data_IF_050221564901
#
_entry.id   IF_050221564901
#
_cell.length_a   1.000
_cell.length_b   1.000
_cell.length_c   1.000
_cell.angle_alpha   90.00
_cell.angle_beta   90.00
_cell.angle_gamma   90.00
#
_symmetry.space_group_name_H-M   'P 1'
#
loop_
_entity.id
_entity.type
_entity.pdbx_description
1 polymer ?
#
# COMPACT_ATOMS: atom_id res chain seq x y z
N UNK A 1 11.47 -8.43 2.81
CA UNK A 1 12.61 -7.16 2.55
C UNK A 1 13.68 -6.84 3.78
N UNK A 2 13.23 -5.72 4.25
CA UNK A 2 13.75 -5.32 5.71
C UNK A 2 14.58 -6.42 6.29
N UNK A 3 14.79 -7.59 6.36
CA UNK A 3 15.06 -8.43 7.14
C UNK A 3 16.72 -8.86 6.11
N UNK A 4 15.70 -9.10 4.93
CA UNK A 4 17.04 -9.23 3.51
C UNK A 4 17.62 -8.58 3.69
N UNK A 5 17.10 -7.43 3.75
CA UNK A 5 18.45 -6.25 3.63
C UNK A 5 19.18 -6.26 4.59
N UNK A 6 18.67 -5.99 6.27
CA UNK A 6 19.84 -6.39 7.28
C UNK A 6 20.55 -7.55 7.03
N UNK A 7 20.57 -8.45 6.69
CA UNK A 7 20.73 -9.99 6.50
C UNK A 7 22.59 -9.28 5.52
N UNK A 8 21.87 -8.88 4.32
CA UNK A 8 22.59 -8.41 3.43
C UNK A 8 23.82 -7.37 3.55
N UNK A 9 23.25 -6.18 4.60
CA UNK A 9 24.11 -5.07 5.16
C UNK A 9 25.01 -5.75 6.46
N UNK A 10 24.58 -6.90 6.52
CA UNK A 10 25.88 -7.19 8.04
C UNK A 10 26.35 -6.59 9.11
N UNK A 11 26.62 -6.52 9.92
CA UNK A 11 27.25 -6.13 11.17
C UNK A 11 26.96 -4.35 11.44
N UNK A 12 27.23 -3.77 10.08
CA UNK A 12 27.41 -2.27 10.00
C UNK A 12 26.00 -1.76 10.04
N UNK A 13 24.65 -2.64 10.12
CA UNK A 13 23.72 -2.25 10.96
C UNK A 13 23.55 -1.69 11.90
N UNK A 14 24.19 -2.11 13.03
CA UNK A 14 24.65 -1.92 14.24
C UNK A 14 25.55 -0.06 14.43
N UNK A 15 24.95 1.07 13.57
CA UNK A 15 26.01 2.07 13.61
C UNK A 15 26.98 2.37 14.41
N UNK A 16 26.67 2.22 15.47
CA UNK A 16 27.29 3.08 16.66
C UNK A 16 28.19 2.35 17.66
N UNK A 17 27.97 0.62 17.42
CA UNK A 17 28.27 -0.29 17.64
C UNK A 17 27.81 -1.01 19.24
N UNK A 18 26.60 -0.48 19.74
CA UNK A 18 26.44 -0.96 21.04
C UNK A 18 25.71 -2.05 20.79
N UNK A 19 25.39 -3.06 19.89
CA UNK A 19 24.79 -4.15 20.00
C UNK A 19 23.22 -4.27 19.74
N UNK A 20 23.13 -3.07 19.48
CA UNK A 20 21.50 -2.82 19.29
C UNK A 20 20.87 -2.71 17.88
N UNK A 21 20.26 -2.77 17.21
CA UNK A 21 19.50 -2.61 16.40
C UNK A 21 18.01 -1.42 16.62
N UNK A 22 18.53 -0.15 16.85
CA UNK A 22 17.42 0.72 16.91
C UNK A 22 16.62 0.65 15.30
N UNK A 23 15.11 0.96 15.62
CA UNK A 23 14.64 1.80 14.78
C UNK A 23 13.45 2.58 15.10
N UNK A 24 13.03 3.70 14.23
CA UNK A 24 11.90 4.58 13.97
C UNK A 24 10.54 3.97 13.37
N UNK A 25 9.31 4.41 13.73
CA UNK A 25 8.54 3.86 12.88
C UNK A 25 7.12 4.90 12.35
N UNK A 26 7.21 5.16 11.17
CA UNK A 26 5.87 5.95 10.65
C UNK A 26 4.75 5.47 10.39
N UNK A 27 4.32 5.24 11.44
CA UNK A 27 2.36 4.35 11.92
C UNK A 27 1.52 5.10 10.26
N UNK A 28 0.63 4.84 9.57
CA UNK A 28 -0.22 5.68 8.77
C UNK A 28 -1.47 5.83 9.77
N UNK A 29 -2.88 5.64 9.62
CA UNK A 29 -4.36 5.50 10.11
C UNK A 29 -4.23 4.76 11.38
N UNK A 30 -4.23 4.91 12.17
CA UNK A 30 -4.10 3.24 13.09
C UNK A 30 -5.49 2.74 13.42
N UNK A 31 -6.89 3.30 12.74
CA UNK A 31 -7.96 3.02 12.10
C UNK A 31 -7.83 2.20 10.78
N UNK A 32 -6.96 2.22 10.05
CA UNK A 32 -6.85 1.28 8.99
C UNK A 32 -6.41 0.42 8.38
N UNK A 33 -6.83 -0.50 7.70
CA UNK A 33 -6.76 -2.31 7.91
C UNK A 33 -5.39 -2.20 7.80
N UNK A 34 -4.98 -1.20 6.49
CA UNK A 34 -3.51 -1.84 5.74
C UNK A 34 -2.58 -1.37 6.78
N UNK A 35 -2.72 0.10 7.40
CA UNK A 35 -1.42 0.21 8.68
C UNK A 35 -1.27 -0.20 9.52
N UNK A 36 -2.58 -1.09 9.84
CA UNK A 36 -2.39 -2.51 11.12
C UNK A 36 -1.46 -3.46 10.32
N UNK A 37 -2.18 -4.11 9.33
CA UNK A 37 -0.70 -4.55 8.58
C UNK A 37 0.13 -5.15 8.48
N UNK A 38 0.60 -3.35 7.87
CA UNK A 38 2.31 -3.01 7.35
C UNK A 38 2.94 -3.02 9.13
N UNK A 39 2.29 -2.68 10.05
CA UNK A 39 2.81 -2.21 10.62
C UNK A 39 3.07 -3.27 12.21
N UNK A 40 2.14 -4.03 11.94
CA UNK A 40 2.42 -5.51 12.57
C UNK A 40 3.11 -6.53 11.85
N UNK A 41 3.70 -6.75 10.56
CA UNK A 41 4.43 -7.15 9.70
C UNK A 41 5.69 -6.88 9.98
N UNK A 42 6.21 -5.02 9.66
CA UNK A 42 7.21 -5.08 10.31
C UNK A 42 7.72 -5.49 11.85
N UNK A 43 6.81 -5.47 12.84
CA UNK A 43 7.23 -5.64 13.85
C UNK A 43 7.38 -6.94 14.38
N UNK A 44 6.58 -8.03 13.73
CA UNK A 44 6.99 -9.32 13.50
C UNK A 44 8.30 -9.86 12.56
N UNK A 45 8.60 -9.36 11.77
CA UNK A 45 9.73 -9.36 10.88
C UNK A 45 11.06 -9.39 11.74
N UNK A 46 11.24 -8.00 12.69
CA UNK A 46 11.83 -7.22 13.65
C UNK A 46 11.90 -8.06 14.77
N UNK A 47 10.89 -8.70 15.63
CA UNK A 47 11.44 -9.34 16.54
C UNK A 47 10.29 -8.65 17.42
N UNK A 48 9.64 -7.22 17.17
CA UNK A 48 9.46 -6.74 18.35
C UNK A 48 7.22 -6.08 18.36
N UNK A 49 7.07 -7.18 18.13
CA UNK A 49 5.53 -7.42 18.40
C UNK A 49 4.78 -8.27 19.23
N UNK A 50 4.35 -7.19 20.07
CA UNK A 50 3.75 -7.28 21.52
C UNK A 50 2.37 -7.56 21.32
N UNK A 51 1.78 -8.18 20.12
CA UNK A 51 0.43 -8.18 20.08
C UNK A 51 -0.83 -6.98 19.86
N UNK A 52 -0.29 -5.84 19.50
CA UNK A 52 -0.88 -4.72 18.95
C UNK A 52 0.11 -3.46 18.28
N UNK A 53 -0.84 -2.77 17.22
CA UNK A 53 -0.20 -2.02 16.25
C UNK A 53 0.00 -0.63 17.20
N UNK A 54 -0.59 -0.52 18.15
CA UNK A 54 -0.74 1.28 18.75
C UNK A 54 0.50 1.47 18.98
N UNK A 55 0.82 2.68 18.63
CA UNK A 55 1.93 3.42 18.83
C UNK A 55 2.74 2.73 20.30
N UNK A 56 3.97 2.18 20.38
CA UNK A 56 4.71 2.30 22.00
C UNK A 56 3.87 1.15 22.50
N UNK A 57 3.48 0.22 21.81
CA UNK A 57 2.77 -1.31 22.10
C UNK A 57 3.97 -2.32 21.73
N UNK A 58 4.66 -2.30 22.41
CA UNK A 58 6.00 -3.29 21.56
C UNK A 58 7.04 -3.56 22.83
N UNK A 59 7.89 -5.02 21.97
CA UNK A 59 8.58 -5.44 23.04
C UNK A 59 9.72 -5.46 22.42
N UNK A 60 10.81 -6.28 23.22
CA UNK A 60 12.13 -5.94 22.79
C UNK A 60 12.31 -7.06 21.81
N UNK A 61 12.92 -7.16 20.31
CA UNK A 61 13.25 -8.11 19.68
C UNK A 61 14.83 -8.95 19.52
N UNK A 62 15.41 -9.72 18.66
CA UNK A 62 16.58 -10.16 18.05
C UNK A 62 16.74 -10.64 17.11
N UNK A 63 17.90 -10.47 16.37
CA UNK A 63 18.49 -10.52 14.82
C UNK A 63 19.46 -11.28 15.28
N UNK A 64 20.01 -11.92 14.70
CA UNK A 64 21.31 -12.80 14.27
C UNK A 64 21.90 -12.52 12.81
N UNK A 65 22.55 -11.49 12.60
CA UNK A 65 23.21 -11.46 11.55
C UNK A 65 24.38 -11.86 11.55
N UNK A 66 24.74 -12.64 10.75
CA UNK A 66 26.75 -12.83 10.26
C UNK A 66 26.67 -13.62 11.18
N UNK A 67 25.95 -14.68 11.81
CA UNK A 67 26.93 -15.19 13.20
C UNK A 67 26.24 -14.23 14.97
N UNK A 68 26.54 -13.02 14.23
CA UNK A 68 26.10 -11.98 15.37
C UNK A 68 24.69 -12.12 15.84
N UNK A 69 24.35 -11.93 17.21
CA UNK A 69 22.83 -11.71 17.63
C UNK A 69 22.60 -9.97 18.06
N UNK A 70 22.36 -9.53 17.74
CA UNK A 70 21.29 -8.21 18.10
C UNK A 70 20.56 -8.46 18.75
N UNK A 71 20.47 -7.24 19.79
CA UNK A 71 19.18 -6.51 20.29
C UNK A 71 18.20 -6.15 19.53
N UNK A 72 17.10 -5.84 19.54
CA UNK A 72 16.27 -5.04 18.26
C UNK A 72 15.03 -4.31 19.04
N UNK A 73 15.62 -3.21 18.72
CA UNK A 73 14.60 -2.10 19.57
C UNK A 73 14.00 -1.14 18.70
N UNK A 74 12.34 -0.62 19.14
CA UNK A 74 11.68 0.26 18.46
C UNK A 74 11.82 1.25 19.47
N UNK A 75 12.34 2.21 19.07
CA UNK A 75 12.69 3.78 19.96
C UNK A 75 11.46 4.63 20.11
N UNK A 76 10.59 4.32 19.14
CA UNK A 76 9.27 5.13 18.84
C UNK A 76 8.39 4.56 17.57
N UNK A 77 7.41 4.49 17.59
CA UNK A 77 6.49 4.35 16.66
C UNK A 77 5.37 5.32 16.53
N UNK A 78 5.03 6.07 15.60
CA UNK A 78 4.34 7.22 15.85
C UNK A 78 3.32 7.52 14.86
N UNK A 79 2.10 7.97 15.04
CA UNK A 79 1.27 7.90 14.03
C UNK A 79 1.02 9.51 13.54
N UNK A 80 1.16 8.92 11.93
CA UNK A 80 1.42 10.36 11.21
C UNK A 80 0.33 11.61 10.67
N UNK A 81 -0.26 12.06 11.27
CA UNK A 81 -1.62 13.02 11.52
C UNK A 81 -1.16 13.84 11.64
N UNK A 82 -1.51 15.11 10.14
CA UNK A 82 -0.96 16.59 10.29
C UNK A 82 -2.32 17.10 11.22
N UNK A 83 -1.74 18.26 11.21
CA UNK A 83 -2.66 19.47 12.39
C UNK A 83 -4.25 19.68 12.04
N UNK A 84 -4.12 19.59 10.36
CA UNK A 84 -5.66 19.01 9.61
C UNK A 84 -7.01 18.27 10.24
N UNK A 85 -5.82 17.13 11.10
CA UNK A 85 -5.99 15.13 11.02
C UNK A 85 -6.33 14.47 10.13
N UNK A 86 -5.41 15.02 8.89
CA UNK A 86 -4.72 14.00 7.54
C UNK A 86 -3.71 12.86 8.17
N UNK A 87 -4.57 12.13 7.90
CA UNK A 87 -3.02 10.56 8.24
C UNK A 87 -2.73 10.39 7.16
N UNK A 88 -1.54 9.44 7.57
CA UNK A 88 -0.17 9.22 6.49
C UNK A 88 0.32 10.58 5.49
N UNK A 89 0.19 11.55 6.76
CA UNK A 89 0.85 13.10 6.34
C UNK A 89 2.28 12.99 6.40
N UNK A 90 2.73 13.11 4.74
CA UNK A 90 4.53 13.21 4.75
C UNK A 90 5.12 14.40 6.05
N UNK A 91 4.67 15.54 6.37
CA UNK A 91 4.96 16.52 6.82
C UNK A 91 5.25 16.60 8.27
N UNK A 92 3.86 15.49 8.62
CA UNK A 92 3.72 15.16 10.08
C UNK A 92 5.25 14.07 10.12
N UNK A 93 5.47 12.95 9.26
CA UNK A 93 6.83 12.45 9.08
C UNK A 93 7.85 13.17 9.23
N UNK A 94 8.61 14.56 8.23
CA UNK A 94 9.01 15.48 8.29
C UNK A 94 9.59 15.22 9.68
N UNK A 95 8.45 16.20 10.49
CA UNK A 95 8.38 16.87 11.78
C UNK A 95 8.91 16.05 12.52
N UNK A 96 8.28 14.60 12.44
CA UNK A 96 8.54 13.41 13.66
C UNK A 96 10.05 13.20 13.54
N UNK A 97 10.82 12.79 12.07
CA UNK A 97 11.90 12.77 11.98
C UNK A 97 12.68 13.44 12.38
N UNK A 98 12.68 14.69 12.69
CA UNK A 98 13.70 15.85 13.03
C UNK A 98 13.84 15.56 14.65
N UNK A 99 12.60 15.47 14.99
CA UNK A 99 12.06 15.20 16.57
C UNK A 99 13.19 13.75 17.24
N UNK A 100 12.73 12.42 16.06
CA UNK A 100 13.41 11.54 16.37
C UNK A 100 15.10 11.50 16.31
N UNK A 101 15.71 12.14 15.36
CA UNK A 101 16.62 12.56 14.69
C UNK A 101 17.79 13.05 16.14
N UNK A 102 16.89 14.38 16.82
CA UNK A 102 17.53 14.96 17.47
C UNK A 102 17.40 14.52 19.40
N UNK A 103 16.10 13.47 19.61
CA UNK A 103 16.66 12.36 20.38
C UNK A 103 16.90 11.26 20.82
N UNK A 104 17.08 10.88 19.37
CA UNK A 104 17.65 9.19 19.50
C UNK A 104 19.28 9.39 18.74
N UNK A 105 19.55 10.75 17.53
CA UNK A 105 20.95 10.27 17.55
C UNK A 105 21.18 9.32 16.81
N UNK A 106 22.68 8.78 17.06
CA UNK A 106 23.51 7.65 16.24
C UNK A 106 22.55 6.20 16.84
N UNK A 107 21.56 6.11 17.82
CA UNK A 107 20.83 4.85 17.85
C UNK A 107 20.14 4.76 17.01
N UNK A 108 19.21 5.45 15.97
CA UNK A 108 18.51 5.36 14.81
C UNK A 108 19.91 4.45 14.06
N UNK A 109 19.08 3.52 13.41
CA UNK A 109 19.82 2.44 12.77
C UNK A 109 18.89 2.11 11.11
N UNK A 110 17.77 2.03 11.40
CA UNK A 110 16.45 2.05 10.41
C UNK A 110 15.51 3.17 10.64
N UNK A 111 14.59 3.42 9.51
CA UNK A 111 13.29 4.02 9.19
C UNK A 111 12.24 2.83 9.17
N UNK A 112 11.20 2.52 9.36
CA UNK A 112 10.27 2.00 8.59
C UNK A 112 9.18 3.07 8.87
N UNK A 113 8.41 2.97 7.34
CA UNK A 113 7.31 3.34 7.22
C UNK A 113 6.24 2.66 6.62
N UNK A 114 4.78 3.09 6.81
CA UNK A 114 4.07 2.20 6.62
C UNK A 114 3.60 2.37 5.24
N UNK A 115 3.95 4.07 4.60
CA UNK A 115 4.22 4.05 3.11
C UNK A 115 5.34 5.15 2.54
N UNK A 116 5.52 5.22 1.27
CA UNK A 116 6.12 6.04 0.34
C UNK A 116 6.07 7.30 0.56
N UNK A 117 5.08 8.23 0.70
CA UNK A 117 5.02 9.46 1.28
C UNK A 117 5.35 9.67 2.18
N UNK A 118 5.06 9.41 3.46
CA UNK A 118 5.39 9.58 5.01
C UNK A 118 7.50 9.02 4.78
N UNK A 119 7.78 7.85 4.21
CA UNK A 119 9.46 7.77 4.11
C UNK A 119 9.65 8.50 3.62
N UNK A 120 9.38 9.22 2.10
CA UNK A 120 9.79 10.70 1.46
C UNK A 120 9.86 11.89 2.37
N UNK A 121 8.89 12.32 3.30
CA UNK A 121 8.90 13.18 4.40
C UNK A 121 9.87 13.06 5.41
N UNK A 122 10.35 11.55 5.85
CA UNK A 122 11.18 11.48 6.78
C UNK A 122 12.89 12.10 5.75
N UNK A 123 12.92 11.75 4.83
CA UNK A 123 13.85 12.12 4.00
C UNK A 123 14.20 13.89 3.55
N UNK A 124 12.62 14.43 3.75
CA UNK A 124 12.76 15.76 3.79
C UNK A 124 13.52 16.64 5.08
N UNK A 125 13.32 15.64 6.27
CA UNK A 125 14.39 16.34 7.76
C UNK A 125 15.32 16.88 7.88
N UNK A 126 15.48 17.98 8.20
CA UNK A 126 17.24 18.66 7.65
C UNK A 126 18.40 17.92 8.30
N UNK A 127 17.87 16.99 9.61
CA UNK A 127 18.94 16.56 10.88
C UNK A 127 18.22 14.88 10.06
N UNK A 128 18.29 14.02 9.17
CA UNK A 128 17.98 13.39 8.61
C UNK A 128 19.31 12.42 9.09
N UNK A 129 19.64 11.71 9.99
CA UNK A 129 20.75 11.15 10.07
C UNK A 129 21.62 9.95 8.71
N UNK A 130 22.65 10.53 8.24
CA UNK A 130 23.46 10.03 7.24
C UNK A 130 23.74 9.07 6.87
N UNK A 131 22.80 7.69 5.63
CA UNK A 131 23.30 6.78 5.91
C UNK A 131 22.24 5.77 6.35
N UNK A 132 21.51 6.38 7.05
CA UNK A 132 20.42 5.23 7.92
C UNK A 132 19.65 4.88 6.79
N UNK A 133 19.41 3.51 6.82
CA UNK A 133 18.36 2.72 5.86
C UNK A 133 17.08 3.48 5.86
N UNK A 134 16.29 4.09 4.59
CA UNK A 134 15.10 3.66 5.11
C UNK A 134 13.98 2.86 4.13
N UNK A 135 12.69 2.50 4.96
CA UNK A 135 11.77 1.66 4.01
C UNK A 135 10.54 2.29 3.90
N UNK A 136 9.42 2.09 2.25
CA UNK A 136 8.81 2.49 2.44
C UNK A 136 7.55 1.15 1.60
N UNK A 137 6.69 1.96 1.72
CA UNK A 137 5.54 0.70 1.00
C UNK A 137 4.67 1.59 -0.27
N UNK A 138 4.35 1.25 -1.15
CA UNK A 138 3.01 1.49 -2.35
C UNK A 138 4.25 1.47 -3.66
N UNK A 139 5.77 1.45 -3.40
CA UNK A 139 6.05 1.60 -5.19
C UNK A 139 5.77 2.81 -6.22
N UNK A 140 5.44 3.91 -5.24
CA UNK A 140 5.06 5.07 -6.01
C UNK A 140 6.39 5.84 -6.68
N UNK A 141 5.95 6.55 -7.42
CA UNK A 141 7.24 6.93 -8.54
C UNK A 141 8.54 7.71 -8.59
N UNK A 142 7.91 8.83 -7.52
CA UNK A 142 9.22 9.38 -6.30
C UNK A 142 9.65 8.52 -5.41
N UNK A 143 9.38 7.17 -5.07
CA UNK A 143 10.12 6.25 -4.35
C UNK A 143 10.94 5.63 -5.08
N UNK A 144 10.28 5.20 -6.45
CA UNK A 144 11.18 4.20 -7.23
C UNK A 144 12.38 5.28 -7.68
N UNK A 145 12.34 6.38 -7.87
CA UNK A 145 13.46 7.37 -8.31
C UNK A 145 14.45 7.67 -7.33
N UNK A 146 13.71 7.78 -6.07
CA UNK A 146 14.55 7.72 -5.01
C UNK A 146 15.33 6.37 -4.37
N UNK A 147 15.07 5.63 -4.89
CA UNK A 147 15.39 3.75 -4.71
C UNK A 147 16.74 3.87 -5.71
N UNK A 148 16.38 4.71 -7.27
CA UNK A 148 17.29 4.36 -8.47
C UNK A 148 18.29 5.46 -8.09
N UNK A 149 18.67 6.40 -7.13
CA UNK A 149 19.67 7.22 -6.34
C UNK A 149 20.21 7.05 -5.50
N UNK A 150 20.12 5.86 -4.27
CA UNK A 150 19.98 4.97 -3.54
C UNK A 150 19.86 6.06 -2.12
N UNK A 151 18.39 6.74 -2.17
CA UNK A 151 18.26 7.72 -1.22
C UNK A 151 16.92 7.10 -0.42
N UNK A 152 16.16 6.01 -0.81
CA UNK A 152 15.23 5.08 -0.40
C UNK A 152 15.67 3.54 -0.31
N UNK A 153 16.06 2.21 0.69
CA UNK A 153 16.27 1.59 0.65
C UNK A 153 15.72 0.75 -0.08
N UNK A 154 14.43 0.58 -0.04
CA UNK A 154 13.57 -0.03 -0.45
C UNK A 154 11.87 0.55 -0.07
N UNK A 155 11.01 -0.17 -0.94
CA UNK A 155 9.77 -0.44 -0.80
C UNK A 155 9.05 -1.60 -1.43
N UNK A 156 7.98 -1.56 -1.32
CA UNK A 156 7.01 -2.84 -1.63
C UNK A 156 5.82 -2.52 -2.49
N UNK A 157 5.63 -2.92 -3.70
CA UNK A 157 4.83 -2.54 -4.91
C UNK A 157 3.35 -3.49 -4.52
N UNK A 158 2.45 -2.64 -4.38
CA UNK A 158 0.80 -2.92 -4.23
C UNK A 158 0.43 -3.86 -5.26
N UNK A 159 1.19 -3.87 -6.65
CA UNK A 159 0.48 -4.13 -7.54
C UNK A 159 -0.45 -3.52 -8.05
N UNK A 160 -1.29 -2.44 -8.47
CA UNK A 160 -1.77 -1.17 -8.52
C UNK A 160 -2.80 -1.94 -10.13
N UNK A 161 -1.66 -2.48 -10.57
CA UNK A 161 -2.22 -2.89 -12.38
C UNK A 161 -3.01 -3.68 -11.94
N UNK A 162 -3.10 -5.08 -11.44
CA UNK A 162 -3.52 -6.16 -10.76
C UNK A 162 -4.80 -6.13 -9.85
N UNK A 163 -4.37 -4.88 -9.01
CA UNK A 163 -5.91 -4.71 -8.10
C UNK A 163 -6.89 -3.63 -8.89
N UNK A 164 -6.63 -2.82 -10.23
CA UNK A 164 -7.69 -2.32 -10.50
C UNK A 164 -7.97 -3.53 -11.81
N UNK A 165 -7.32 -3.77 -12.21
CA UNK A 165 -7.68 -5.11 -13.65
C UNK A 165 -8.58 -5.93 -12.60
N UNK A 166 -8.74 -6.33 -11.66
CA UNK A 166 -9.06 -7.69 -10.93
C UNK A 166 -10.66 -6.54 -10.51
N UNK A 167 -10.58 -5.77 -10.21
CA UNK A 167 -11.72 -4.99 -9.48
C UNK A 167 -12.90 -4.49 -11.20
N UNK A 168 -12.12 -4.28 -11.63
CA UNK A 168 -13.08 -4.06 -12.79
C UNK A 168 -13.56 -5.55 -14.04
N UNK A 169 -12.62 -6.68 -13.53
CA UNK A 169 -12.80 -7.47 -13.99
C UNK A 169 -14.03 -8.01 -13.54
N UNK A 170 -14.11 -8.36 -11.75
CA UNK A 170 -15.42 -8.97 -11.06
C UNK A 170 -16.07 -8.09 -11.68
N UNK A 171 -16.40 -6.76 -11.89
CA UNK A 171 -17.65 -6.09 -12.36
C UNK A 171 -17.81 -6.66 -13.91
N UNK A 172 -17.14 -6.82 -14.67
CA UNK A 172 -17.40 -7.13 -16.06
C UNK A 172 -18.37 -8.61 -15.83
N UNK A 173 -17.40 -9.47 -15.36
CA UNK A 173 -18.32 -10.77 -15.11
C UNK A 173 -19.28 -11.08 -14.34
N UNK A 174 -19.89 -9.68 -13.50
CA UNK A 174 -21.46 -10.13 -12.92
C UNK A 174 -22.11 -9.45 -14.00
N UNK A 175 -21.57 -8.71 -15.03
CA UNK A 175 -22.10 -7.80 -15.89
C UNK A 175 -22.68 -8.63 -16.75
N UNK A 176 -21.75 -9.43 -17.28
CA UNK A 176 -21.98 -10.58 -18.39
C UNK A 176 -22.78 -11.79 -17.68
N UNK A 177 -23.14 -11.68 -16.89
CA UNK A 177 -24.23 -12.91 -16.08
C UNK A 177 -23.64 -13.79 -15.62
N UNK A 178 -22.34 -13.97 -15.35
CA UNK A 178 -20.99 -15.19 -14.55
C UNK A 178 -21.73 -15.24 -12.97
N UNK A 179 -21.64 -15.85 -12.49
CA UNK A 179 -21.95 -16.79 -11.55
C UNK A 179 -21.05 -17.38 -10.66
N UNK A 180 -21.66 -17.42 -9.51
CA UNK A 180 -20.44 -18.82 -8.24
C UNK A 180 -19.09 -18.37 -8.53
N UNK A 181 -17.88 -18.96 -8.56
CA UNK A 181 -16.91 -18.71 -8.56
C UNK A 181 -16.34 -18.00 -10.17
N UNK A 182 -16.94 -18.21 -10.92
CA UNK A 182 -16.73 -17.53 -12.42
C UNK A 182 -16.38 -16.12 -11.82
N UNK A 183 -17.29 -15.90 -11.51
CA UNK A 183 -17.29 -13.77 -11.02
C UNK A 183 -15.75 -13.18 -10.74
N UNK A 184 -15.51 -14.50 -10.07
CA UNK A 184 -13.98 -13.77 -9.37
C UNK A 184 -12.62 -14.94 -10.20
N UNK A 185 -13.08 -15.75 -11.03
CA UNK A 185 -11.70 -16.11 -11.70
C UNK A 185 -11.85 -16.13 -12.79
N UNK A 186 -12.83 -15.89 -13.59
CA UNK A 186 -12.66 -15.66 -15.38
C UNK A 186 -11.96 -15.00 -15.53
N UNK A 187 -11.21 -15.12 -16.10
CA UNK A 187 -10.00 -13.77 -16.96
C UNK A 187 -8.89 -13.48 -16.00
N UNK A 188 -8.91 -13.67 -14.49
CA UNK A 188 -8.46 -13.41 -13.39
C UNK A 188 -7.05 -14.62 -12.69
N UNK A 189 -7.85 -15.82 -12.24
CA UNK A 189 -6.77 -16.05 -11.16
C UNK A 189 -6.04 -17.44 -12.07
N UNK A 190 -6.26 -17.77 -13.32
CA UNK A 190 -5.90 -19.18 -14.11
C UNK A 190 -4.64 -18.67 -14.75
N UNK A 191 -3.66 -17.88 -14.37
CA UNK A 191 -2.68 -17.08 -15.51
C UNK A 191 -3.56 -16.83 -17.02
N UNK A 192 -4.45 -16.71 -16.96
CA UNK A 192 -5.16 -16.58 -18.29
C UNK A 192 -5.33 -14.75 -18.42
N UNK A 193 -5.22 -13.96 -19.24
CA UNK A 193 -4.87 -12.66 -19.69
C UNK A 193 -6.07 -12.01 -19.60
N UNK A 194 -6.85 -11.10 -18.46
CA UNK A 194 -7.79 -10.32 -18.47
C UNK A 194 -7.44 -9.46 -19.91
N UNK A 195 -8.08 -9.65 -21.02
CA UNK A 195 -8.28 -8.78 -22.06
C UNK A 195 -7.13 -8.59 -22.65
N UNK A 196 -6.03 -10.07 -22.36
CA UNK A 196 -4.97 -9.72 -23.19
C UNK A 196 -3.72 -9.57 -21.95
N UNK A 197 -4.18 -8.81 -21.16
CA UNK A 197 -2.97 -8.56 -19.68
C UNK A 197 -2.17 -9.57 -19.48
N UNK A 198 -0.97 -8.94 -18.39
CA UNK A 198 -0.45 -10.59 -17.73
C UNK A 198 -0.34 -10.29 -16.12
N UNK A 199 -1.24 -9.69 -16.01
CA UNK A 199 -1.83 -9.10 -14.51
C UNK A 199 -2.43 -10.30 -13.58
N UNK A 200 -3.13 -10.85 -14.71
CA UNK A 200 -3.78 -12.15 -13.99
C UNK A 200 -3.18 -13.28 -13.36
N UNK A 201 -1.87 -13.49 -13.53
CA UNK A 201 -0.65 -14.19 -12.61
C UNK A 201 -0.43 -13.31 -11.56
N UNK A 202 -0.42 -12.29 -11.04
CA UNK A 202 -0.46 -11.62 -9.86
C UNK A 202 -1.60 -11.80 -8.58
N UNK A 203 -2.61 -12.57 -9.06
CA UNK A 203 -3.83 -12.22 -7.99
C UNK A 203 -3.66 -13.83 -7.47
N UNK A 204 -4.20 -13.94 -6.24
CA UNK A 204 -4.33 -15.47 -5.60
C UNK A 204 -6.51 -15.29 -5.11
N UNK A 205 -6.87 -16.34 -5.78
CA UNK A 205 -8.27 -16.65 -5.22
C UNK A 205 -8.48 -16.84 -4.11
N UNK A 206 -9.13 -16.42 -3.05
CA UNK A 206 -9.24 -17.52 -2.02
C UNK A 206 -10.60 -17.92 -2.04
N UNK A 207 -11.01 -19.18 -2.11
CA UNK A 207 -12.17 -19.65 -2.13
C UNK A 207 -13.52 -19.42 -0.96
N UNK A 208 -12.90 -19.25 0.46
CA UNK A 208 -13.72 -19.45 1.22
C UNK A 208 -14.08 -18.15 1.76
N UNK A 209 -13.51 -17.35 1.22
CA UNK A 209 -13.78 -15.84 1.63
C UNK A 209 -14.14 -14.68 0.55
N UNK A 210 -14.36 -15.53 -0.75
CA UNK A 210 -14.33 -15.16 -1.96
C UNK A 210 -13.61 -13.83 -2.53
N UNK A 211 -12.47 -13.91 -1.93
CA UNK A 211 -11.24 -12.67 -2.24
C UNK A 211 -10.33 -12.53 -3.40
N UNK A 212 -9.59 -12.21 -3.88
CA UNK A 212 -8.62 -12.24 -4.71
C UNK A 212 -7.88 -10.97 -3.89
N UNK A 213 -6.58 -11.40 -3.89
CA UNK A 213 -5.11 -11.47 -3.10
C UNK A 213 -4.08 -10.45 -4.53
N UNK A 214 -3.93 -9.37 -4.36
CA UNK A 214 -3.28 -8.86 -5.20
C UNK A 214 -1.50 -9.71 -4.38
N UNK A 215 -0.65 -10.21 -5.47
CA UNK A 215 0.46 -10.15 -4.45
C UNK A 215 1.53 -8.96 -4.62
N UNK A 216 2.28 -8.72 -3.43
CA UNK A 216 2.79 -7.97 -3.01
C UNK A 216 4.73 -8.00 -3.50
N UNK A 217 5.06 -7.33 -3.95
CA UNK A 217 6.55 -7.43 -4.22
C UNK A 217 7.27 -6.78 -3.83
N UNK A 218 8.79 -7.02 -3.27
CA UNK A 218 9.57 -5.68 -3.04
C UNK A 218 10.40 -5.22 -4.05
N UNK A 219 10.77 -4.24 -3.86
CA UNK A 219 11.27 -3.10 -4.98
C UNK A 219 12.67 -2.44 -3.79
N UNK A 220 13.91 -2.72 -4.58
CA UNK A 220 14.80 -2.40 -4.18
C UNK A 220 16.14 -2.15 -5.04
N UNK A 221 17.12 -1.83 -4.99
CA UNK A 221 18.07 -0.92 -5.84
C UNK A 221 18.63 -2.38 -6.76
N UNK A 222 18.38 -3.69 -6.68
CA UNK A 222 18.18 -4.58 -7.50
C UNK A 222 17.28 -4.88 -8.95
N UNK A 223 15.52 -4.48 -8.59
CA UNK A 223 14.94 -4.35 -9.39
C UNK A 223 14.45 -3.10 -9.58
N UNK A 224 14.51 -2.04 -9.18
CA UNK A 224 13.23 -0.67 -9.41
C UNK A 224 13.41 -0.32 -10.77
N UNK A 225 14.20 -1.13 -11.73
CA UNK A 225 13.67 -0.32 -13.12
C UNK A 225 12.55 -0.68 -13.82
N UNK A 226 12.48 -1.92 -12.88
CA UNK A 226 11.19 -2.93 -13.67
C UNK A 226 10.12 -1.62 -13.25
N UNK A 227 9.69 -1.35 -12.43
CA UNK A 227 8.83 -0.29 -11.55
C UNK A 227 8.21 0.79 -12.07
N UNK A 228 9.42 0.99 -12.91
CA UNK A 228 9.73 2.70 -13.64
C UNK A 228 7.86 2.63 -14.28
N UNK A 229 7.50 4.25 -14.35
CA UNK A 229 5.88 4.15 -14.53
C UNK A 229 5.80 3.94 -16.25
N UNK A 230 4.88 3.68 -16.31
CA UNK A 230 4.50 3.29 -17.73
C UNK A 230 4.83 2.32 -18.38
N UNK A 231 5.22 1.26 -17.85
CA UNK A 231 5.14 -0.17 -18.28
C UNK A 231 3.69 -0.87 -17.98
N UNK A 232 2.64 0.24 -18.61
CA UNK A 232 1.37 -0.56 -18.81
C UNK A 232 1.45 -1.61 -20.01
N UNK A 233 0.79 -2.81 -20.13
CA UNK A 233 0.45 -3.36 -21.27
C UNK A 233 -0.17 -2.54 -22.33
N UNK A 234 1.05 -2.15 -23.20
CA UNK A 234 0.23 -1.58 -24.25
C UNK A 234 -0.60 -1.87 -25.77
N UNK A 235 -0.25 -4.12 -25.87
CA UNK A 235 -0.86 -4.45 -26.86
C UNK A 235 -2.29 -4.98 -26.59
N UNK A 236 -2.60 -4.63 -25.07
CA UNK A 236 -4.06 -5.33 -24.74
C UNK A 236 -5.15 -4.78 -25.46
N UNK A 237 -5.84 -5.58 -26.25
CA UNK A 237 -7.45 -5.81 -27.37
C UNK A 237 -8.25 -5.02 -26.17
N UNK A 238 -8.92 -4.02 -27.35
CA UNK A 238 -10.30 -4.46 -26.31
C UNK A 238 -11.54 -5.29 -26.17
N UNK A 239 -11.68 -5.31 -25.02
CA UNK A 239 -13.50 -6.26 -25.41
C UNK A 239 -14.69 -6.08 -26.46
N UNK A 240 -15.13 -6.94 -26.87
CA UNK A 240 -16.22 -6.21 -27.21
C UNK A 240 -17.56 -6.73 -26.92
N UNK A 241 -17.42 -6.69 -25.44
CA UNK A 241 -18.61 -6.90 -24.47
C UNK A 241 -19.46 -5.42 -24.63
N UNK A 242 -20.56 -5.54 -24.70
CA UNK A 242 -21.90 -4.47 -24.49
C UNK A 242 -20.84 -3.30 -23.18
N UNK A 243 -21.00 -2.34 -23.78
CA UNK A 243 -20.85 -0.79 -23.00
C UNK A 243 -21.35 -0.85 -21.56
N UNK A 244 -21.22 -0.84 -20.22
CA UNK A 244 -21.61 -1.04 -19.03
C UNK A 244 -21.14 0.39 -18.33
N UNK A 245 -22.09 0.90 -17.57
CA UNK A 245 -21.78 1.88 -16.52
C UNK A 245 -21.59 1.40 -15.13
N UNK A 246 -19.92 1.98 -14.57
CA UNK A 246 -20.17 1.64 -13.61
C UNK A 246 -18.98 2.62 -12.39
N UNK A 247 -19.50 2.10 -10.99
CA UNK A 247 -19.10 2.92 -10.10
C UNK A 247 -17.78 2.72 -9.37
N UNK A 248 -16.72 3.69 -9.33
CA UNK A 248 -15.71 2.65 -8.34
C UNK A 248 -15.55 4.04 -7.23
N UNK A 249 -15.55 3.54 -5.74
CA UNK A 249 -15.01 4.69 -4.83
C UNK A 249 -13.44 4.47 -4.56
N UNK A 250 -13.14 5.68 -4.22
CA UNK A 250 -11.89 5.75 -3.71
C UNK A 250 -11.78 6.42 -2.46
N UNK A 251 -11.41 6.05 -0.96
CA UNK A 251 -11.74 6.76 0.11
C UNK A 251 -11.13 7.91 0.30
N UNK A 252 -9.49 8.20 -0.13
CA UNK A 252 -8.97 9.29 -0.23
C UNK A 252 -8.57 9.54 -1.50
N UNK A 253 -9.10 11.17 -2.04
CA UNK A 253 -8.71 11.49 -3.27
C UNK A 253 -7.24 11.87 -3.20
N UNK A 254 -7.01 12.28 -1.76
CA UNK A 254 -5.21 13.21 -1.57
C UNK A 254 -3.93 11.87 -1.39
N UNK A 255 -4.43 10.51 -1.39
CA UNK A 255 -3.78 9.81 -1.05
C UNK A 255 -2.70 9.28 -2.08
N UNK A 256 -1.53 9.78 -2.17
CA UNK A 256 -0.31 9.17 -3.32
C UNK A 256 -0.21 8.18 -4.52
N UNK A 257 -0.86 7.06 -3.47
CA UNK A 257 -0.79 5.71 -3.93
C UNK A 257 -2.33 5.82 -5.22
N UNK A 258 -3.35 6.10 -4.41
CA UNK A 258 -4.58 6.21 -4.83
C UNK A 258 -4.79 7.29 -6.02
N UNK A 259 -4.05 7.94 -6.11
CA UNK A 259 -4.38 9.06 -7.01
C UNK A 259 -3.09 9.02 -8.20
N UNK A 260 -2.43 8.71 -7.89
CA UNK A 260 -1.27 8.91 -9.09
C UNK A 260 -1.07 7.52 -9.71
N UNK A 261 -1.61 6.11 -8.93
CA UNK A 261 -1.11 4.63 -9.37
C UNK A 261 -2.36 4.28 -9.44
N UNK A 262 -3.41 3.76 -8.97
CA UNK A 262 -4.16 2.78 -9.08
C UNK A 262 -5.96 3.85 -9.29
N UNK A 263 -5.77 5.06 -9.53
CA UNK A 263 -6.75 5.62 -10.28
C UNK A 263 -6.38 5.93 -12.06
N UNK A 264 -5.15 6.36 -12.19
CA UNK A 264 -5.04 6.16 -13.61
C UNK A 264 -5.29 4.56 -13.77
N UNK A 265 -4.51 3.76 -13.34
CA UNK A 265 -4.83 2.05 -13.41
C UNK A 265 -6.51 1.87 -14.12
N UNK A 266 -7.46 2.11 -13.17
CA UNK A 266 -8.58 1.90 -13.13
C UNK A 266 -9.61 2.53 -14.32
N UNK A 267 -8.47 3.62 -14.62
CA UNK A 267 -9.04 4.50 -16.21
C UNK A 267 -8.42 3.97 -17.67
N UNK A 268 -7.39 2.94 -17.23
CA UNK A 268 -6.64 2.79 -18.36
C UNK A 268 -7.53 1.41 -18.35
N UNK A 269 -8.03 0.36 -17.62
CA UNK A 269 -8.30 -0.73 -17.57
C UNK A 269 -9.94 -1.00 -17.74
N UNK A 270 -10.38 -0.07 -17.36
CA UNK A 270 -12.33 0.54 -17.96
C UNK A 270 -12.35 0.73 -19.16
N UNK A 271 -11.48 1.32 -20.09
CA UNK A 271 -11.54 1.79 -21.44
C UNK A 271 -11.16 -0.07 -21.94
N UNK A 272 -10.59 -0.85 -21.60
CA UNK A 272 -10.45 -2.11 -22.28
C UNK A 272 -11.16 -3.15 -21.96
N UNK A 273 -12.30 -2.72 -20.38
CA UNK A 273 -13.46 -3.88 -20.72
C UNK A 273 -14.57 -3.06 -21.17
N UNK A 274 -14.60 -1.95 -21.71
CA UNK A 274 -15.40 -0.73 -22.26
C UNK A 274 -16.53 -0.93 -21.31
N UNK A 275 -15.95 -0.31 -20.13
CA UNK A 275 -16.57 0.01 -19.25
C UNK A 275 -16.16 1.49 -19.08
N UNK A 276 -17.83 2.36 -18.50
CA UNK A 276 -17.90 3.82 -18.50
C UNK A 276 -17.87 3.67 -17.13
N UNK A 277 -16.44 4.39 -16.53
CA UNK A 277 -16.20 4.34 -15.38
C UNK A 277 -16.45 5.58 -14.34
N UNK A 278 -17.41 5.78 -13.67
CA UNK A 278 -17.32 6.68 -12.73
C UNK A 278 -16.69 6.51 -11.27
N UNK A 279 -15.54 7.91 -11.41
CA UNK A 279 -14.93 7.78 -9.49
C UNK A 279 -15.55 8.24 -8.91
N UNK A 280 -15.51 8.44 -7.84
CA UNK A 280 -15.88 9.04 -6.39
C UNK A 280 -15.07 9.04 -5.41
N UNK A 281 -14.55 9.99 -5.01
CA UNK A 281 -13.18 10.38 -4.34
C UNK A 281 -13.66 11.10 -3.17
N UNK A 282 -13.25 9.99 -2.09
CA UNK A 282 -13.63 10.94 -0.34
C UNK A 282 -12.50 11.51 -0.16
N UNK A 283 -12.51 11.63 1.34
CA UNK A 283 -11.92 13.30 1.97
C UNK A 283 -10.13 12.26 2.52
N UNK A 284 -10.74 10.91 2.80
CA UNK A 284 -9.56 10.10 3.48
C UNK A 284 -9.44 10.47 5.18
N UNK A 285 -10.59 11.25 5.16
CA UNK A 285 -10.77 11.11 6.88
C UNK A 285 -12.14 10.83 7.47
N UNK A 286 -13.24 10.76 6.70
CA UNK A 286 -14.54 9.63 6.98
C UNK A 286 -14.67 8.89 5.67
N UNK A 287 -14.65 7.91 5.57
CA UNK A 287 -14.98 7.05 5.03
C UNK A 287 -16.40 6.94 4.07
N UNK A 288 -17.23 7.34 5.24
CA UNK A 288 -18.30 7.17 4.45
C UNK A 288 -18.78 8.51 3.85
N UNK A 289 -17.95 9.55 3.56
CA UNK A 289 -17.55 11.18 2.65
C UNK A 289 -17.91 10.60 0.83
N UNK A 290 -17.14 9.06 0.58
CA UNK A 290 -17.36 8.32 -0.59
C UNK A 290 -19.69 8.36 -1.03
N UNK A 291 -20.20 8.07 0.38
CA UNK A 291 -21.39 8.12 0.11
C UNK A 291 -22.13 9.31 -0.11
N UNK A 292 -22.12 10.18 0.20
CA UNK A 292 -22.57 11.40 0.61
C UNK A 292 -22.32 12.03 -1.07
N UNK A 293 -21.07 11.83 -1.62
CA UNK A 293 -20.89 12.17 -3.33
C UNK A 293 -21.12 11.11 -4.08
N UNK A 294 -22.25 9.94 -3.55
CA UNK A 294 -22.81 8.84 -4.55
C UNK A 294 -24.58 9.67 -4.96
N UNK A 295 -24.26 10.30 -5.87
CA UNK A 295 -25.95 10.99 -6.04
C UNK A 295 -26.45 9.92 -7.00
N UNK A 296 -27.45 9.72 -7.16
CA UNK A 296 -28.07 9.04 -7.85
C UNK A 296 -27.56 7.57 -8.58
N UNK A 297 -27.62 6.40 -7.50
CA UNK A 297 -26.93 5.22 -7.44
C UNK A 297 -27.66 4.55 -8.50
N UNK A 298 -29.05 4.76 -8.37
CA UNK A 298 -29.92 3.63 -9.92
C UNK A 298 -29.33 3.98 -11.54
N UNK A 299 -28.18 4.73 -12.38
CA UNK A 299 -27.89 5.55 -12.93
C UNK A 299 -26.83 4.50 -13.46
N UNK A 300 -26.33 3.53 -12.60
CA UNK A 300 -25.41 2.50 -12.95
C UNK A 300 -25.06 1.06 -12.51
N UNK A 301 -24.67 0.71 -13.58
CA UNK A 301 -25.21 -1.20 -13.57
C UNK A 301 -24.52 -1.78 -12.42
N UNK A 302 -23.34 -1.30 -12.06
CA UNK A 302 -23.05 -1.85 -10.83
C UNK A 302 -21.83 -1.06 -10.25
N UNK A 303 -21.15 -1.15 -8.91
CA UNK A 303 -20.27 -0.69 -7.88
C UNK A 303 -19.38 -1.85 -7.42
N UNK A 304 -18.29 -0.87 -7.05
CA UNK A 304 -16.80 -1.31 -6.32
C UNK A 304 -16.65 -0.12 -5.24
N UNK A 305 -16.80 -0.61 -4.10
CA UNK A 305 -16.34 0.03 -3.08
C UNK A 305 -15.27 -0.03 -2.16
N UNK A 306 -13.97 1.12 -2.71
CA UNK A 306 -12.91 1.09 -1.24
C UNK A 306 -13.17 0.89 -0.25
N UNK A 307 -13.06 0.07 0.52
CA UNK A 307 -13.42 0.23 1.83
C UNK A 307 -12.32 -0.08 2.59
N UNK A 308 -11.78 0.82 3.55
CA UNK A 308 -10.78 0.67 4.58
C UNK A 308 -10.82 0.44 6.03
N UNK A 309 -11.86 0.60 6.25
CA UNK A 309 -12.40 0.19 7.97
C UNK A 309 -13.57 -1.15 7.78
N UNK A 310 -13.40 -1.76 8.39
CA UNK A 310 -14.22 -3.12 8.09
C UNK A 310 -16.02 -2.58 8.87
N UNK A 311 -16.11 -2.21 9.66
CA UNK A 311 -17.13 -1.32 10.00
C UNK A 311 -18.60 -0.59 8.96
N UNK A 312 -17.47 0.20 7.66
CA UNK A 312 -18.11 0.96 7.30
C UNK A 312 -18.77 0.25 5.95
N UNK A 313 -18.80 -1.03 5.97
CA UNK A 313 -19.72 -2.09 5.08
C UNK A 313 -21.54 -1.74 5.00
N UNK A 314 -21.73 -1.81 6.60
CA UNK A 314 -23.46 -1.43 6.29
C UNK A 314 -23.54 0.01 5.84
N UNK A 315 -22.80 1.06 5.79
CA UNK A 315 -23.65 2.47 5.51
C UNK A 315 -23.58 2.09 3.88
N UNK A 316 -22.85 1.65 3.22
CA UNK A 316 -22.90 1.16 1.74
C UNK A 316 -23.90 0.40 1.33
N UNK A 317 -23.80 -0.76 2.15
CA UNK A 317 -25.25 -1.59 1.80
C UNK A 317 -26.68 -0.86 1.96
N UNK A 318 -26.34 -0.32 2.78
CA UNK A 318 -28.10 0.90 3.23
C UNK A 318 -28.23 1.83 1.62
N UNK A 319 -27.31 2.13 1.67
CA UNK A 319 -26.87 3.57 0.07
C UNK A 319 -27.79 2.70 -0.62
N UNK A 320 -26.86 1.37 -0.85
CA UNK A 320 -27.36 0.53 -2.53
C UNK A 320 -28.45 -0.37 -2.33
N UNK A 321 -29.13 -0.46 -1.52
CA UNK A 321 -30.17 -1.14 -1.60
C UNK A 321 -31.77 -0.82 -2.26
N UNK A 322 -32.51 -1.11 -3.27
CA UNK A 322 -33.09 -0.15 -3.89
C UNK A 322 -34.34 -1.61 -3.65
#
# INVERSE_FOLDING_TARGET
MIVDFIQKYGAKIDRNGDGIIGYVLCIGDVGHNDSKARTQGAREALGTWAGSTDPGKVKEGSLTVGGKTFKVVELEGKAMTGLDGSTWNANAATDAMGGWATKFGDRIDLVVSNNDGMAMGCLQASNYPAGVPIFGYDANADAIEAIGAGKLSGTVSQNCDAQATATLQVLRNLLDGLSGEDVYTNGISKADKVSGSKISADMEYVASTKALLAKNAPVTSENWKSYTAGNRDKGVKQTKAAKKKVLVTVYNGSDNFLSSSYVPALRYYAKLLNLNLTIVQGDGQNESSCLDKMANPGAFDAFAINMVKTNSGKDYTDKLRY
#
